data_IF_600370636067
#
_entry.id   IF_600370636067
#
_cell.length_a   1.000
_cell.length_b   1.000
_cell.length_c   1.000
_cell.angle_alpha   90.00
_cell.angle_beta   90.00
_cell.angle_gamma   90.00
#
_symmetry.space_group_name_H-M   'P 1'
#
loop_
_entity.id
_entity.type
_entity.pdbx_description
1 polymer ?
#
# COMPACT_ATOMS: atom_id res chain seq x y z
N UNK A 1 -11.38 -8.85 2.09
CA UNK A 1 -10.59 -7.74 2.44
C UNK A 1 -9.43 -8.11 3.62
N UNK A 2 -9.26 -8.74 4.70
CA UNK A 2 -8.59 -8.93 5.46
C UNK A 2 -7.90 -9.60 4.81
N UNK A 3 -7.70 -10.95 3.84
CA UNK A 3 -6.66 -11.59 2.83
C UNK A 3 -6.55 -11.34 2.95
N UNK A 4 -6.18 -10.03 1.36
CA UNK A 4 -5.36 -9.29 0.22
C UNK A 4 -3.82 -9.05 1.10
N UNK A 5 -4.61 -7.60 2.51
CA UNK A 5 -4.08 -7.21 3.54
C UNK A 5 -3.08 -8.03 4.05
N UNK A 6 -3.41 -9.17 4.46
CA UNK A 6 -2.84 -10.23 5.21
C UNK A 6 -1.51 -10.87 4.08
N UNK A 7 -2.00 -11.39 2.92
CA UNK A 7 -1.31 -11.61 2.02
C UNK A 7 0.17 -10.60 1.47
N UNK A 8 0.10 -9.17 1.63
CA UNK A 8 0.48 -8.23 0.98
C UNK A 8 1.43 -7.63 2.43
N UNK A 9 1.36 -8.24 3.36
CA UNK A 9 2.45 -8.47 4.63
C UNK A 9 3.03 -9.61 4.48
N UNK A 10 2.77 -10.87 3.58
CA UNK A 10 4.27 -12.08 3.53
C UNK A 10 5.81 -11.32 3.30
N UNK A 11 6.44 -11.86 4.39
CA UNK A 11 7.61 -11.86 3.93
C UNK A 11 8.05 -13.60 3.38
N UNK A 12 9.30 -13.68 2.77
CA UNK A 12 10.18 -14.53 2.27
C UNK A 12 10.80 -14.76 3.49
N UNK A 13 11.32 -16.21 3.48
CA UNK A 13 12.26 -17.32 4.30
C UNK A 13 13.65 -15.46 4.63
N UNK A 14 13.82 -14.74 3.65
CA UNK A 14 15.16 -14.18 4.50
C UNK A 14 14.32 -12.54 4.89
N UNK A 15 12.98 -12.74 4.86
CA UNK A 15 12.47 -11.65 5.51
C UNK A 15 12.43 -10.32 4.54
N UNK A 16 12.54 -10.29 3.21
CA UNK A 16 11.90 -9.68 2.14
C UNK A 16 10.46 -9.73 1.77
N UNK A 17 9.95 -8.17 1.37
CA UNK A 17 8.89 -8.65 1.16
C UNK A 17 8.46 -9.43 -0.10
N UNK A 18 6.79 -9.64 -0.15
CA UNK A 18 7.10 -10.68 -1.47
C UNK A 18 6.40 -9.73 -2.40
N UNK A 19 6.65 -9.86 -3.85
CA UNK A 19 5.75 -8.85 -4.41
C UNK A 19 4.78 -9.51 -5.23
N UNK A 20 3.95 -8.35 -5.29
CA UNK A 20 2.40 -8.84 -5.89
C UNK A 20 2.27 -8.39 -6.81
N UNK A 21 1.45 -8.56 -7.82
CA UNK A 21 0.02 -7.62 -8.98
C UNK A 21 -1.14 -7.34 -7.89
N UNK A 22 -1.26 -5.76 -8.24
CA UNK A 22 -2.82 -4.99 -8.17
C UNK A 22 -3.19 -4.29 -9.21
N UNK A 23 -4.54 -4.55 -9.07
CA UNK A 23 -5.33 -3.70 -9.56
C UNK A 23 -6.12 -2.97 -9.09
N UNK A 24 -5.89 -1.83 -8.89
CA UNK A 24 -6.48 -0.42 -8.61
C UNK A 24 -7.42 0.68 -9.05
N UNK A 25 -8.98 1.00 -8.66
CA UNK A 25 -9.64 2.04 -9.41
C UNK A 25 -9.55 3.43 -8.46
N UNK A 26 -8.87 4.65 -9.38
CA UNK A 26 -9.05 5.71 -8.46
C UNK A 26 -10.02 6.22 -7.98
N UNK A 27 -10.36 7.00 -7.48
CA UNK A 27 -11.42 8.04 -7.07
C UNK A 27 -11.26 9.44 -6.91
N UNK A 28 -11.50 10.05 -8.18
CA UNK A 28 -11.14 11.48 -7.64
C UNK A 28 -12.21 12.30 -6.70
N UNK A 29 -11.98 13.23 -5.80
CA UNK A 29 -12.26 13.30 -5.09
C UNK A 29 -13.34 14.78 -5.18
N UNK A 30 -13.00 15.49 -6.14
CA UNK A 30 -13.20 16.91 -6.64
C UNK A 30 -14.88 16.28 -7.39
N UNK A 31 -14.76 15.33 -8.47
CA UNK A 31 -16.12 15.15 -9.13
C UNK A 31 -16.69 13.65 -8.65
N UNK A 32 -16.30 13.32 -7.48
CA UNK A 32 -16.87 12.07 -6.80
C UNK A 32 -17.39 10.85 -7.60
N UNK A 33 -16.72 11.19 -8.69
CA UNK A 33 -16.39 10.07 -9.41
C UNK A 33 -15.40 8.39 -9.55
N UNK A 34 -15.72 7.64 -9.87
CA UNK A 34 -14.25 6.69 -9.88
C UNK A 34 -13.68 6.74 -11.05
N UNK A 35 -12.30 7.13 -10.86
CA UNK A 35 -11.35 7.45 -11.39
C UNK A 35 -10.93 6.20 -12.66
N UNK A 36 -9.47 6.88 -12.98
CA UNK A 36 -8.66 5.72 -13.96
C UNK A 36 -8.18 4.31 -13.22
N UNK A 37 -8.40 3.31 -13.77
CA UNK A 37 -7.99 1.83 -13.42
C UNK A 37 -6.00 1.93 -13.32
N UNK A 38 -5.77 1.65 -12.34
CA UNK A 38 -3.88 1.50 -12.28
C UNK A 38 -3.35 0.31 -11.83
N UNK A 39 -3.07 -0.43 -12.78
CA UNK A 39 -2.39 -1.64 -12.73
C UNK A 39 -0.84 -1.32 -11.90
N UNK A 40 -0.57 -2.46 -10.83
CA UNK A 40 0.85 -2.33 -10.81
C UNK A 40 1.19 -3.78 -10.39
N UNK A 41 2.43 -3.91 -11.54
CA UNK A 41 2.42 -5.84 -11.68
C UNK A 41 3.64 -6.07 -10.52
N UNK A 42 4.37 -5.31 -9.99
CA UNK A 42 5.62 -5.80 -9.21
C UNK A 42 5.73 -4.55 -8.44
N UNK A 43 4.85 -4.64 -7.31
CA UNK A 43 4.37 -3.77 -6.01
C UNK A 43 4.78 -4.50 -4.99
N UNK A 44 5.74 -3.85 -4.24
CA UNK A 44 6.03 -4.46 -2.53
C UNK A 44 5.12 -3.57 -1.12
N UNK A 45 4.59 -4.32 -0.32
CA UNK A 45 4.01 -3.15 0.67
C UNK A 45 5.42 -2.88 1.57
N UNK A 46 5.19 -1.33 1.55
CA UNK A 46 6.23 -0.25 2.86
C UNK A 46 5.44 -0.52 3.88
N UNK A 47 6.31 -1.28 4.85
CA UNK A 47 5.89 -1.75 6.32
C UNK A 47 7.14 -0.46 6.93
N UNK A 48 6.09 0.57 8.33
CA UNK A 48 7.03 1.33 8.75
C UNK A 48 8.20 0.55 9.27
N UNK A 49 9.52 1.26 9.75
CA UNK A 49 10.52 0.56 10.75
C UNK A 49 10.13 -0.02 12.22
N UNK A 50 10.52 -1.43 12.24
CA UNK A 50 10.25 -1.47 13.79
C UNK A 50 10.71 -0.90 14.75
N UNK A 51 11.69 -0.07 14.55
CA UNK A 51 12.49 1.15 15.44
C UNK A 51 11.71 2.12 14.92
N UNK A 52 11.09 2.86 15.68
CA UNK A 52 10.92 4.50 15.69
C UNK A 52 12.31 4.79 15.71
N UNK A 53 13.32 5.39 15.10
CA UNK A 53 14.44 6.17 15.16
C UNK A 53 15.63 6.28 14.31
N UNK A 54 15.82 5.09 13.89
CA UNK A 54 17.23 4.42 13.23
C UNK A 54 17.60 5.28 11.86
N UNK A 55 16.64 6.75 11.77
CA UNK A 55 17.19 7.00 10.24
C UNK A 55 16.73 8.93 10.59
N UNK A 56 15.93 9.13 11.77
CA UNK A 56 15.54 10.31 11.88
C UNK A 56 16.47 11.64 12.91
N UNK A 57 17.62 10.97 13.48
CA UNK A 57 18.76 12.08 14.34
C UNK A 57 18.78 12.99 13.59
N UNK A 58 18.70 13.29 12.60
CA UNK A 58 18.62 14.67 11.91
C UNK A 58 17.95 15.74 11.45
N UNK A 59 16.52 15.18 11.60
CA UNK A 59 15.51 15.79 11.19
C UNK A 59 14.62 15.77 12.13
N UNK A 60 14.10 17.23 12.93
CA UNK A 60 12.93 18.02 13.74
C UNK A 60 11.95 17.10 12.62
N UNK A 61 11.10 16.41 12.50
CA UNK A 61 9.71 16.53 11.87
C UNK A 61 9.00 15.45 12.87
N UNK A 62 8.24 16.32 13.56
CA UNK A 62 7.16 16.02 14.27
C UNK A 62 6.27 15.04 13.34
N UNK A 63 6.19 13.38 14.38
CA UNK A 63 6.16 12.00 14.12
C UNK A 63 4.25 12.46 13.68
N UNK A 64 4.29 12.85 12.26
CA UNK A 64 2.35 12.60 12.37
C UNK A 64 1.61 11.50 12.43
N UNK A 65 1.05 10.86 13.43
CA UNK A 65 -0.11 9.95 13.20
C UNK A 65 -0.67 9.74 11.93
N UNK A 66 -0.22 8.40 10.72
CA UNK A 66 -0.75 8.68 9.23
C UNK A 66 -2.33 8.08 9.80
N UNK A 67 -2.81 7.64 10.72
CA UNK A 67 -4.32 7.11 10.81
C UNK A 67 -4.60 5.93 9.48
N UNK A 68 -4.01 5.25 9.22
CA UNK A 68 -3.35 4.04 8.53
C UNK A 68 -4.73 2.72 8.64
N UNK A 69 -5.47 3.07 9.59
CA UNK A 69 -6.79 2.05 9.79
C UNK A 69 -8.22 3.08 9.49
N UNK A 70 -8.24 4.15 9.79
CA UNK A 70 -9.43 4.99 9.36
C UNK A 70 -9.24 5.39 7.57
N UNK A 71 -8.42 5.97 7.66
CA UNK A 71 -7.93 6.31 5.73
C UNK A 71 -8.08 5.02 4.93
N UNK A 72 -7.60 3.91 5.82
CA UNK A 72 -7.64 1.96 4.77
C UNK A 72 -6.44 2.31 3.48
N UNK A 73 -5.97 2.98 3.58
CA UNK A 73 -4.61 3.21 3.06
C UNK A 73 -3.25 2.58 3.05
N UNK A 74 -2.45 2.18 2.31
CA UNK A 74 -1.01 1.52 2.09
C UNK A 74 0.09 2.01 0.89
N UNK A 75 0.78 2.17 1.72
CA UNK A 75 2.34 2.48 0.75
C UNK A 75 2.52 1.63 0.42
N UNK A 76 2.43 1.70 -0.94
CA UNK A 76 3.30 0.58 -2.16
C UNK A 76 4.53 0.99 -2.69
N UNK A 77 5.57 0.23 -3.00
CA UNK A 77 6.82 0.54 -3.67
C UNK A 77 6.68 -0.02 -4.98
N UNK A 78 6.81 0.90 -6.05
CA UNK A 78 6.89 0.46 -7.65
C UNK A 78 7.44 1.17 -8.47
N UNK A 79 8.40 -0.04 -8.98
CA UNK A 79 9.72 0.94 -9.91
C UNK A 79 10.52 2.00 -9.22
N UNK A 80 10.94 1.71 -7.91
CA UNK A 80 11.66 2.19 -6.85
C UNK A 80 10.47 3.78 -6.50
N UNK A 81 9.76 3.80 -6.86
CA UNK A 81 8.94 4.86 -6.42
C UNK A 81 7.65 4.36 -5.25
N UNK A 82 7.44 5.06 -4.59
CA UNK A 82 6.30 5.15 -3.11
C UNK A 82 4.76 5.74 -3.94
N UNK A 83 4.29 4.68 -4.11
CA UNK A 83 2.75 4.77 -4.68
C UNK A 83 1.78 4.39 -3.63
N UNK A 84 0.91 5.79 -3.08
CA UNK A 84 -0.21 5.55 -1.95
C UNK A 84 -1.43 5.00 -2.39
N UNK A 85 -2.04 4.29 -2.03
CA UNK A 85 -3.17 3.28 -2.35
C UNK A 85 -4.17 3.40 -1.67
N UNK A 86 -5.58 3.35 -1.64
CA UNK A 86 -6.38 3.00 -0.75
C UNK A 86 -6.88 1.64 -0.86
N UNK A 87 -6.82 0.70 -0.06
CA UNK A 87 -7.21 -1.24 -0.07
C UNK A 87 -8.60 -0.67 -0.34
N UNK A 88 -9.77 -0.06 -0.37
CA UNK A 88 -11.19 -0.34 -0.37
C UNK A 88 -10.82 -0.35 -1.92
N UNK A 89 -10.18 -0.02 -2.90
CA UNK A 89 -10.56 -0.23 -4.58
C UNK A 89 -9.59 -1.08 -4.96
N UNK A 90 -9.22 -1.89 -4.39
CA UNK A 90 -8.57 -3.33 -4.83
C UNK A 90 -9.48 -4.32 -5.99
N UNK A 91 -9.57 -4.07 -7.01
CA UNK A 91 -10.08 -4.73 -7.64
C UNK A 91 -9.66 -6.01 -8.35
N UNK A 92 -8.37 -6.41 -8.36
CA UNK A 92 -7.64 -7.62 -8.62
C UNK A 92 -6.58 -7.54 -7.44
N UNK A 93 -6.01 -9.00 -7.51
CA UNK A 93 -4.86 -9.33 -6.38
C UNK A 93 -4.33 -9.87 -7.15
N UNK A 94 -2.73 -10.44 -7.42
CA UNK A 94 -2.16 -11.54 -7.55
C UNK A 94 -3.11 -12.37 -9.03
N UNK A 95 -3.88 -11.32 -9.69
CA UNK A 95 -4.24 -11.99 -11.28
C UNK A 95 -6.35 -12.43 -10.85
N UNK A 96 -6.26 -12.14 -9.42
CA UNK A 96 -7.62 -12.77 -8.93
C UNK A 96 -8.12 -11.34 -8.33
N UNK A 97 -9.65 -11.49 -9.18
CA UNK A 97 -10.38 -10.59 -8.61
C UNK A 97 -10.73 -10.62 -7.13
N UNK A 98 -10.66 -9.53 -6.55
CA UNK A 98 -10.82 -9.09 -5.38
C UNK A 98 -12.42 -8.78 -4.93
N UNK A 99 -13.42 -9.69 -4.93
CA UNK A 99 -15.35 -9.54 -4.15
C UNK A 99 -15.37 -8.49 -2.86
N UNK A 100 -15.88 -7.82 -3.16
CA UNK A 100 -15.78 -6.76 -1.77
C UNK A 100 -17.04 -7.54 -0.70
#
# INVERSE_FOLDING_TARGET
>A
MADVLSDMKKLDKKNNPIPFSITVRTFNLQNKSGGSIKVYEKAVLLNPPKRKGAKRLAMDTAFKNPNHWENRTRNIKVDNQIKKINILFIIEYNGKKVVY
#
